data_IF_371064643963
#
_entry.id   IF_371064643963
#
_cell.length_a   1.000
_cell.length_b   1.000
_cell.length_c   1.000
_cell.angle_alpha   90.00
_cell.angle_beta   90.00
_cell.angle_gamma   90.00
#
_symmetry.space_group_name_H-M   'P 1'
#
loop_
_entity.id
_entity.type
_entity.pdbx_description
1 polymer ?
#
# COMPACT_ATOMS: atom_id res chain seq x y z
N UNK A 1 -26.73 -15.39 6.27
CA UNK A 1 -25.34 -15.16 5.32
C UNK A 1 -24.71 -16.55 5.44
N UNK A 2 -24.01 -17.06 4.09
CA UNK A 2 -22.91 -17.94 4.12
C UNK A 2 -21.51 -17.40 4.93
N UNK A 3 -21.19 -18.27 5.68
CA UNK A 3 -19.88 -17.79 6.58
C UNK A 3 -18.90 -18.18 5.69
N UNK A 4 -17.94 -17.57 5.53
CA UNK A 4 -16.43 -17.49 4.28
C UNK A 4 -15.49 -17.99 4.96
N UNK A 5 -15.81 -18.84 6.21
CA UNK A 5 -14.43 -19.23 7.50
C UNK A 5 -15.31 -20.65 7.78
N UNK A 6 -13.92 -21.12 8.23
CA UNK A 6 -14.81 -22.45 9.02
C UNK A 6 -13.71 -22.87 10.50
N UNK A 7 -14.29 -23.52 11.58
CA UNK A 7 -13.52 -23.55 12.36
C UNK A 7 -12.44 -25.26 12.44
N UNK A 8 -11.25 -25.23 12.44
CA UNK A 8 -10.65 -26.37 12.07
C UNK A 8 -9.37 -26.32 12.92
N UNK A 9 -9.84 -28.01 13.64
CA UNK A 9 -8.68 -28.06 14.45
C UNK A 9 -7.42 -29.09 13.69
N UNK A 10 -6.22 -27.80 13.90
CA UNK A 10 -4.85 -28.17 13.41
C UNK A 10 -3.79 -28.43 14.99
N UNK A 11 -3.08 -29.74 15.25
CA UNK A 11 -2.23 -30.17 16.42
C UNK A 11 -3.27 -29.96 17.47
N UNK A 12 -4.37 -30.10 17.27
CA UNK A 12 -5.28 -29.80 18.84
C UNK A 12 -5.20 -28.48 19.54
N UNK A 13 -5.04 -27.37 18.41
CA UNK A 13 -5.89 -26.17 18.56
C UNK A 13 -7.21 -26.21 17.30
N UNK A 14 -7.92 -24.97 18.41
CA UNK A 14 -9.12 -24.45 17.52
C UNK A 14 -8.39 -23.04 16.00
N UNK A 15 -8.73 -23.47 14.73
CA UNK A 15 -8.03 -22.04 14.17
C UNK A 15 -9.28 -21.87 12.97
N UNK A 16 -9.03 -20.81 12.80
CA UNK A 16 -10.12 -20.62 11.57
C UNK A 16 -9.80 -20.44 10.25
N UNK A 17 -10.05 -21.14 9.47
CA UNK A 17 -10.06 -20.90 8.22
C UNK A 17 -10.73 -20.48 7.28
N UNK A 18 -10.05 -19.14 6.36
CA UNK A 18 -11.15 -18.89 6.04
C UNK A 18 -10.83 -19.51 4.21
N UNK A 19 -12.26 -19.39 3.49
CA UNK A 19 -12.43 -19.80 2.21
C UNK A 19 -11.71 -18.86 1.45
N UNK A 20 -10.67 -19.33 0.21
CA UNK A 20 -10.18 -18.28 -0.65
C UNK A 20 -11.58 -18.10 -1.97
N UNK A 21 -10.73 -16.72 -2.38
CA UNK A 21 -12.24 -16.41 -3.54
C UNK A 21 -11.31 -15.48 -4.41
N UNK A 22 -11.74 -15.65 -5.52
CA UNK A 22 -11.31 -15.19 -6.87
C UNK A 22 -11.11 -13.70 -7.35
N UNK A 23 -10.01 -13.05 -6.56
CA UNK A 23 -9.93 -11.66 -7.18
C UNK A 23 -9.92 -11.33 -8.79
N UNK A 24 -10.94 -10.82 -9.53
CA UNK A 24 -10.77 -10.97 -10.81
C UNK A 24 -10.08 -9.29 -11.44
N UNK A 25 -10.70 -8.36 -10.36
CA UNK A 25 -9.53 -6.84 -11.02
C UNK A 25 -9.32 -6.59 -9.54
N UNK A 26 -8.00 -6.06 -9.61
CA UNK A 26 -7.68 -5.07 -8.35
C UNK A 26 -7.50 -3.88 -8.99
N UNK A 27 -7.59 -2.61 -8.54
CA UNK A 27 -7.49 -1.51 -8.68
C UNK A 27 -6.70 -1.03 -7.41
N UNK A 28 -5.11 -0.32 -7.89
CA UNK A 28 -4.62 0.44 -6.63
C UNK A 28 -3.68 1.24 -7.20
N UNK A 29 -3.29 1.66 -6.22
CA UNK A 29 -2.80 3.30 -6.51
C UNK A 29 -0.86 3.42 -6.27
N UNK A 30 -0.44 4.14 -6.89
CA UNK A 30 1.11 4.17 -7.18
C UNK A 30 1.77 5.55 -7.06
N UNK A 31 2.53 6.13 -6.69
CA UNK A 31 3.39 7.16 -7.35
C UNK A 31 3.89 7.64 -8.02
N UNK A 32 4.90 6.08 -8.70
CA UNK A 32 5.64 6.64 -9.94
C UNK A 32 5.58 4.97 -10.41
N UNK A 33 5.35 4.70 -12.13
CA UNK A 33 5.37 3.92 -13.03
C UNK A 33 6.40 3.89 -13.94
N UNK A 34 7.35 3.08 -14.56
CA UNK A 34 8.23 3.24 -15.52
C UNK A 34 7.43 2.46 -16.63
N UNK A 35 7.75 1.97 -18.13
CA UNK A 35 7.45 1.33 -19.32
C UNK A 35 7.08 0.37 -18.95
N UNK A 36 8.14 -0.10 -18.01
CA UNK A 36 7.86 -1.80 -17.79
C UNK A 36 6.94 -2.51 -16.58
N UNK A 37 6.02 -1.22 -15.97
CA UNK A 37 5.03 -1.52 -15.21
C UNK A 37 5.42 -1.60 -13.87
N UNK A 38 6.78 -1.77 -13.49
CA UNK A 38 6.98 -1.08 -12.20
C UNK A 38 6.48 -0.14 -11.40
N UNK A 39 5.83 -0.25 -9.84
CA UNK A 39 5.41 0.89 -9.88
C UNK A 39 5.78 0.83 -8.24
N UNK A 40 6.21 2.13 -7.63
CA UNK A 40 7.44 2.91 -6.56
C UNK A 40 5.66 3.35 -5.60
N UNK A 41 6.23 3.32 -4.58
CA UNK A 41 5.04 3.97 -3.22
C UNK A 41 5.04 5.13 -2.96
N UNK A 42 6.64 5.37 -3.23
CA UNK A 42 7.45 6.53 -2.10
C UNK A 42 6.51 7.70 -1.57
N UNK A 43 5.83 8.27 -2.35
CA UNK A 43 4.94 9.37 -1.92
C UNK A 43 3.26 9.05 -1.63
N UNK A 44 3.08 7.63 -1.36
CA UNK A 44 1.88 7.02 -1.13
C UNK A 44 2.05 7.44 1.18
N UNK A 45 0.97 7.68 1.75
CA UNK A 45 0.91 7.87 2.97
C UNK A 45 1.38 6.28 3.61
N UNK A 46 1.02 5.25 2.62
CA UNK A 46 1.00 4.14 3.84
C UNK A 46 1.18 2.63 2.42
N UNK A 47 2.07 1.94 2.20
CA UNK A 47 1.74 0.54 1.63
C UNK A 47 0.65 -0.41 1.72
N UNK A 48 -0.28 -0.50 3.09
CA UNK A 48 -1.17 -1.53 3.35
C UNK A 48 -0.69 -2.71 2.48
N UNK A 49 -1.95 -3.00 2.30
CA UNK A 49 -1.93 -4.13 1.21
C UNK A 49 -2.06 -4.68 -0.01
N UNK A 50 -1.24 -3.11 -0.73
CA UNK A 50 -1.26 -3.04 -2.19
C UNK A 50 -0.69 -3.90 -2.72
N UNK A 51 0.27 -4.61 -2.08
CA UNK A 51 0.98 -5.92 -3.07
C UNK A 51 0.73 -7.14 -3.02
N UNK A 52 0.09 -7.53 -1.96
CA UNK A 52 -0.68 -8.19 -1.24
C UNK A 52 -2.39 -8.69 -2.26
N UNK A 53 -2.89 -7.06 -2.55
CA UNK A 53 -4.15 -7.24 -3.27
C UNK A 53 -3.74 -7.90 -4.83
N UNK A 54 -2.60 -6.97 -5.33
CA UNK A 54 -2.39 -7.38 -6.47
C UNK A 54 -1.69 -8.59 -7.16
N UNK A 55 -0.97 -9.34 -5.70
CA UNK A 55 -0.73 -10.65 -5.87
C UNK A 55 -1.54 -11.76 -6.11
N UNK A 56 -3.40 -11.13 -5.34
CA UNK A 56 -4.01 -11.77 -4.94
C UNK A 56 -4.88 -11.83 -6.40
N UNK A 57 -5.39 -10.89 -6.98
CA UNK A 57 -5.96 -11.05 -8.34
C UNK A 57 -4.67 -10.98 -9.52
N UNK A 58 -3.24 -11.28 -8.90
CA UNK A 58 -2.90 -11.48 -10.37
C UNK A 58 -2.86 -13.53 -10.66
N UNK A 59 -2.47 -13.79 -8.96
CA UNK A 59 -2.98 -15.41 -9.30
C UNK A 59 -4.40 -16.07 -9.19
N UNK A 60 -5.22 -14.96 -9.22
CA UNK A 60 -6.83 -15.79 -9.67
C UNK A 60 -6.76 -15.81 -10.88
N UNK A 61 -5.76 -15.34 -11.51
CA UNK A 61 -6.22 -15.27 -13.51
C UNK A 61 -6.90 -13.91 -13.55
N UNK A 62 -6.35 -12.68 -12.61
CA UNK A 62 -7.46 -11.78 -12.44
C UNK A 62 -6.30 -10.31 -13.32
N UNK A 63 -7.23 -9.26 -13.46
CA UNK A 63 -6.41 -7.81 -13.80
C UNK A 63 -6.03 -7.00 -12.98
N UNK A 64 -4.45 -6.32 -12.83
CA UNK A 64 -4.13 -5.63 -12.05
C UNK A 64 -4.16 -4.47 -12.24
N UNK A 65 -4.75 -3.16 -12.01
CA UNK A 65 -4.64 -1.70 -12.92
C UNK A 65 -4.16 -0.94 -11.96
N UNK A 66 -2.83 -0.33 -11.97
CA UNK A 66 -2.33 0.69 -11.23
C UNK A 66 -2.78 2.20 -11.90
N UNK A 67 -3.14 2.90 -10.68
CA UNK A 67 -3.21 4.02 -11.23
C UNK A 67 -1.90 5.09 -10.40
N UNK A 68 -1.05 6.29 -11.25
CA UNK A 68 -0.12 6.49 -10.33
C UNK A 68 -0.22 8.66 -11.17
N UNK A 69 0.83 8.93 -10.40
CA UNK A 69 0.60 10.27 -10.50
C UNK A 69 1.36 10.97 -11.62
N UNK A 70 2.41 10.22 -11.75
CA UNK A 70 3.62 9.99 -12.48
C UNK A 70 4.29 8.74 -13.19
N UNK A 71 4.28 9.12 -14.65
CA UNK A 71 5.55 7.82 -15.73
C UNK A 71 7.12 8.33 -15.68
N UNK A 72 7.62 7.29 -15.36
CA UNK A 72 9.42 7.52 -15.03
C UNK A 72 9.78 6.87 -16.43
N UNK A 73 11.08 7.02 -16.48
CA UNK A 73 11.49 6.42 -17.90
C UNK A 73 12.09 4.77 -17.28
N UNK A 74 12.27 3.79 -18.03
CA UNK A 74 12.87 3.00 -17.63
C UNK A 74 14.47 3.35 -16.99
N UNK A 75 14.79 2.41 -15.02
CA UNK A 75 15.86 2.94 -15.15
C UNK A 75 16.17 4.07 -13.80
N UNK A 76 14.84 4.78 -14.04
CA UNK A 76 14.28 5.93 -13.01
C UNK A 76 14.49 5.48 -11.40
N UNK A 77 13.86 4.05 -11.85
CA UNK A 77 13.25 3.68 -10.19
C UNK A 77 14.09 3.05 -9.92
N UNK A 78 14.57 3.17 -8.62
CA UNK A 78 16.01 2.84 -7.71
C UNK A 78 15.34 1.14 -7.73
N UNK A 79 15.81 0.22 -7.86
CA UNK A 79 14.94 -1.30 -7.50
C UNK A 79 14.57 -1.41 -6.12
N UNK A 80 14.84 -1.18 -4.97
CA UNK A 80 14.74 -0.93 -3.70
C UNK A 80 13.22 -0.26 -3.49
N UNK A 81 12.96 0.72 -4.37
CA UNK A 81 11.75 1.42 -4.68
C UNK A 81 10.78 0.73 -5.19
N UNK A 82 10.89 -0.21 -6.14
CA UNK A 82 9.67 -0.78 -6.46
C UNK A 82 9.02 -1.56 -5.53
N UNK A 83 7.76 -1.25 -5.04
CA UNK A 83 6.73 -1.91 -4.61
C UNK A 83 5.82 -2.67 -5.29
N UNK A 84 5.54 -2.53 -6.51
CA UNK A 84 4.57 -3.70 -7.51
C UNK A 84 5.26 -3.88 -8.26
N UNK A 85 5.83 -5.16 -8.87
CA UNK A 85 6.97 -5.28 -9.86
C UNK A 85 5.81 -5.20 -11.18
N UNK A 86 6.54 -5.12 -12.10
CA UNK A 86 5.64 -4.68 -13.69
C UNK A 86 4.97 -6.07 -14.13
N UNK A 87 5.78 -7.37 -13.43
CA UNK A 87 5.23 -8.48 -14.19
C UNK A 87 4.20 -9.14 -13.78
N UNK A 88 4.02 -8.48 -12.56
CA UNK A 88 2.56 -8.46 -11.94
C UNK A 88 1.42 -7.90 -12.01
N UNK A 89 1.50 -6.20 -13.28
CA UNK A 89 0.96 -5.58 -12.81
C UNK A 89 0.41 -5.35 -14.98
N UNK A 90 -0.81 -5.44 -15.17
CA UNK A 90 -1.45 -5.37 -16.68
C UNK A 90 -1.87 -3.78 -17.03
N UNK A 91 -1.97 -2.79 -16.47
CA UNK A 91 -2.32 -2.08 -16.90
C UNK A 91 -1.87 -0.40 -16.10
N UNK A 92 -1.13 0.58 -16.44
CA UNK A 92 -0.88 1.73 -15.75
C UNK A 92 -1.54 2.71 -16.30
N UNK A 93 -2.37 3.68 -14.92
CA UNK A 93 -3.09 4.30 -15.83
C UNK A 93 -2.44 6.04 -15.53
N UNK A 94 -2.12 7.40 -15.91
CA UNK A 94 -1.29 8.29 -15.18
C UNK A 94 -2.31 9.47 -15.22
N UNK A 95 -2.53 9.65 -14.18
CA UNK A 95 -3.03 10.79 -13.88
C UNK A 95 -2.01 11.68 -12.60
N UNK A 96 -1.65 13.16 -13.62
CA UNK A 96 -1.13 14.03 -12.52
C UNK A 96 -1.93 14.53 -11.50
N UNK A 97 -3.49 14.63 -11.47
CA UNK A 97 -4.17 15.19 -10.59
C UNK A 97 -4.29 13.71 -9.57
N UNK A 98 -3.79 13.13 -9.34
CA UNK A 98 -4.23 12.02 -8.61
C UNK A 98 -4.09 12.49 -6.99
N UNK A 99 -5.03 12.01 -6.17
CA UNK A 99 -5.12 12.80 -4.99
C UNK A 99 -4.40 11.38 -3.58
N UNK A 100 -3.90 12.07 -2.79
CA UNK A 100 -3.50 11.10 -1.66
C UNK A 100 -4.29 10.18 -0.69
N UNK A 101 -5.53 10.57 -0.48
CA UNK A 101 -6.71 9.45 -0.06
C UNK A 101 -8.05 10.76 -0.14
N UNK A 102 -8.87 10.02 -0.14
CA UNK A 102 -10.41 10.88 -0.27
C UNK A 102 -10.36 12.12 -0.92
N UNK A 103 -10.33 12.94 -0.69
CA UNK A 103 -10.43 14.35 -1.35
C UNK A 103 -9.10 15.17 -1.03
N UNK A 104 -8.50 14.56 -0.09
CA UNK A 104 -6.81 15.31 0.13
C UNK A 104 -6.14 15.71 -0.68
N UNK A 105 -5.40 17.06 -1.31
CA UNK A 105 -4.57 16.80 -2.34
C UNK A 105 -3.05 16.63 -1.93
N UNK A 106 -2.20 16.39 -2.83
CA UNK A 106 -1.11 15.67 -2.31
C UNK A 106 -0.42 16.82 -1.18
N UNK A 107 0.35 15.77 -0.21
CA UNK A 107 0.56 16.22 1.27
C UNK A 107 2.21 15.54 0.71
N UNK A 108 3.17 16.25 1.01
CA UNK A 108 4.73 15.43 1.38
C UNK A 108 4.98 15.31 3.09
N UNK A 109 3.73 15.85 3.73
CA UNK A 109 4.18 15.26 5.24
C UNK A 109 3.42 13.68 5.92
N UNK A 110 2.33 13.92 4.64
CA UNK A 110 2.06 12.63 4.53
C UNK A 110 2.86 11.01 4.64
N UNK A 111 3.42 11.21 3.05
CA UNK A 111 4.10 10.23 2.60
C UNK A 111 6.11 10.33 3.45
N UNK A 112 5.97 11.58 4.84
CA UNK A 112 7.35 11.41 5.28
C UNK A 112 8.59 11.92 4.71
N UNK A 113 8.02 12.95 2.99
CA UNK A 113 9.49 13.21 2.56
C UNK A 113 9.04 14.76 3.34
N UNK A 114 8.62 15.22 4.01
CA UNK A 114 8.65 17.11 4.72
C UNK A 114 8.44 16.24 6.11
N UNK A 115 9.09 16.85 7.14
CA UNK A 115 8.60 16.97 8.47
C UNK A 115 7.50 17.38 8.93
N UNK A 116 6.37 17.24 9.25
CA UNK A 116 5.09 18.05 9.72
C UNK A 116 4.86 18.62 10.67
N UNK A 117 4.27 19.49 11.29
CA UNK A 117 3.99 19.56 12.71
C UNK A 117 3.92 18.39 13.53
N UNK A 118 4.35 18.75 14.60
CA UNK A 118 3.79 17.60 15.77
C UNK A 118 2.46 16.93 15.70
N UNK A 119 2.25 15.56 15.76
CA UNK A 119 0.33 15.47 15.34
C UNK A 119 0.37 15.57 17.13
N UNK A 120 -1.17 15.57 17.42
CA UNK A 120 -1.39 15.54 18.79
C UNK A 120 -1.54 14.30 19.30
N UNK A 121 -1.42 13.35 18.27
CA UNK A 121 -1.73 12.12 18.93
C UNK A 121 0.14 11.10 18.97
N UNK A 122 0.43 12.64 18.87
CA UNK A 122 2.53 11.91 19.27
C UNK A 122 2.22 12.43 21.01
N UNK A 123 1.48 13.05 21.89
CA UNK A 123 1.69 12.76 23.08
C UNK A 123 1.05 11.27 23.69
N UNK A 124 2.14 10.80 24.67
CA UNK A 124 1.14 9.85 25.61
C UNK A 124 -0.23 10.50 26.00
N UNK A 125 -0.57 9.39 26.46
CA UNK A 125 -1.91 9.66 27.98
C UNK A 125 -1.39 9.99 28.81
N UNK A 126 -0.20 10.68 29.23
CA UNK A 126 0.84 11.36 30.74
C UNK A 126 0.92 12.93 29.94
N UNK A 127 1.04 13.08 28.82
CA UNK A 127 0.96 14.19 28.52
C UNK A 127 2.60 14.54 28.20
N UNK A 128 3.93 13.76 27.95
CA UNK A 128 4.81 13.78 28.02
C UNK A 128 4.77 13.37 26.01
N UNK A 129 6.27 14.17 25.28
CA UNK A 129 6.40 13.55 24.21
C UNK A 129 6.41 12.09 23.83
N UNK A 130 6.51 11.21 23.23
CA UNK A 130 7.73 9.80 22.70
C UNK A 130 8.73 10.50 22.37
N UNK A 131 9.93 10.39 23.10
CA UNK A 131 11.65 10.80 22.95
C UNK A 131 11.75 11.47 23.29
N UNK A 132 10.81 12.11 24.47
CA UNK A 132 11.48 12.63 26.05
C UNK A 132 12.61 12.27 26.87
N UNK A 133 13.89 11.57 26.48
CA UNK A 133 14.86 10.88 27.07
C UNK A 133 14.80 11.34 28.31
N UNK A 134 15.08 11.23 29.80
CA UNK A 134 15.17 11.86 31.02
C UNK A 134 17.15 12.16 30.97
N UNK A 135 17.29 13.00 30.58
CA UNK A 135 18.34 13.73 31.20
C UNK A 135 19.12 13.81 32.43
N UNK A 136 19.93 12.59 32.22
CA UNK A 136 20.64 12.15 33.19
C UNK A 136 21.92 13.16 33.55
#
# INVERSE_FOLDING_TARGET
MPTNYEVVTVDGKEMLRYFPFRVNVTLIKGSYADAHGNVSLDEEPANVDIYATALAAHNSGGKVIVQVRTAVEVGQLPARAVRVPGAIVDAVVVDPGQRMGYDTVYDPTMSGEKKGPPSPLSKNHRGKHVGDAPDE
#
